data_IF_926140483850
#
_entry.id   IF_926140483850
#
_cell.length_a   1.000
_cell.length_b   1.000
_cell.length_c   1.000
_cell.angle_alpha   90.00
_cell.angle_beta   90.00
_cell.angle_gamma   90.00
#
_symmetry.space_group_name_H-M   'P 1'
#
loop_
_entity.id
_entity.type
_entity.pdbx_description
1 polymer ?
#
# COMPACT_ATOMS: atom_id res chain seq x y z
N UNK A 1 13.51 -26.86 0.88
CA UNK A 1 14.54 -25.63 0.67
C UNK A 1 14.03 -25.19 -0.54
N UNK A 2 14.79 -23.90 -0.96
CA UNK A 2 14.13 -23.09 -2.11
C UNK A 2 15.09 -24.25 -3.54
N UNK A 3 15.75 -24.41 -3.27
CA UNK A 3 16.23 -25.15 -4.93
C UNK A 3 16.46 -24.80 -6.05
N UNK A 4 15.53 -24.77 -7.28
CA UNK A 4 15.69 -23.92 -8.13
C UNK A 4 14.77 -22.91 -7.71
N UNK A 5 14.13 -22.56 -6.97
CA UNK A 5 13.17 -21.53 -7.01
C UNK A 5 14.23 -20.37 -5.92
N UNK A 6 15.63 -20.79 -5.59
CA UNK A 6 16.17 -19.79 -4.50
C UNK A 6 16.47 -18.98 -5.43
N UNK A 7 16.62 -19.04 -7.06
CA UNK A 7 17.11 -17.50 -7.84
C UNK A 7 15.99 -16.33 -7.69
N UNK A 8 14.45 -16.78 -7.62
CA UNK A 8 13.33 -15.92 -7.86
C UNK A 8 13.38 -15.39 -6.61
N UNK A 9 13.90 -16.14 -5.43
CA UNK A 9 13.81 -15.38 -3.89
C UNK A 9 15.01 -14.48 -3.04
N UNK A 10 15.86 -15.09 -4.16
CA UNK A 10 17.30 -14.47 -3.58
C UNK A 10 17.48 -13.03 -3.34
N UNK A 11 16.72 -12.45 -3.85
CA UNK A 11 16.52 -10.92 -3.32
C UNK A 11 15.69 -10.10 -1.84
N UNK A 12 14.91 -11.30 -1.52
CA UNK A 12 14.04 -11.35 -0.35
C UNK A 12 15.07 -11.98 0.76
N UNK A 13 16.48 -12.64 0.32
CA UNK A 13 16.88 -12.98 1.31
C UNK A 13 18.63 -12.68 2.11
N UNK A 14 18.44 -12.66 3.55
CA UNK A 14 19.77 -12.46 3.66
C UNK A 14 20.91 -13.99 4.21
N UNK A 15 21.90 -13.99 3.38
CA UNK A 15 22.84 -15.06 3.73
C UNK A 15 23.52 -14.26 4.83
N UNK A 16 23.18 -15.97 6.36
CA UNK A 16 23.95 -15.63 7.16
C UNK A 16 25.22 -16.04 7.14
N UNK A 17 26.09 -15.78 8.36
CA UNK A 17 27.37 -16.78 8.11
C UNK A 17 27.20 -17.68 8.82
N UNK A 18 26.35 -18.80 9.05
CA UNK A 18 26.07 -20.06 9.53
C UNK A 18 25.56 -20.94 8.46
N UNK A 19 26.94 -22.03 8.28
CA UNK A 19 25.98 -23.16 7.47
C UNK A 19 24.96 -23.98 8.28
N UNK A 20 24.59 -24.52 7.11
CA UNK A 20 23.11 -25.59 7.48
C UNK A 20 23.99 -26.87 8.17
N UNK A 21 23.73 -27.38 8.88
CA UNK A 21 23.80 -28.55 9.80
C UNK A 21 23.86 -29.93 8.37
N UNK A 22 22.91 -30.05 7.73
CA UNK A 22 22.54 -30.96 6.97
C UNK A 22 21.92 -30.49 5.68
N UNK A 23 21.71 -31.24 4.60
CA UNK A 23 21.39 -30.95 3.24
C UNK A 23 20.21 -32.07 2.77
N UNK A 24 19.04 -32.38 2.49
CA UNK A 24 18.15 -32.98 1.98
C UNK A 24 19.82 -33.97 0.67
N UNK A 25 19.45 -35.47 0.44
CA UNK A 25 20.35 -35.66 -0.16
C UNK A 25 19.14 -35.61 -2.01
N UNK A 26 20.90 -35.53 -2.27
CA UNK A 26 20.28 -35.18 -4.06
C UNK A 26 19.53 -36.83 -5.07
N UNK A 27 19.62 -37.46 -4.07
CA UNK A 27 19.08 -38.80 -4.58
C UNK A 27 18.03 -39.30 -4.26
N UNK A 28 17.62 -38.31 -3.00
CA UNK A 28 16.35 -39.39 -1.87
C UNK A 28 15.81 -38.41 -0.96
N UNK A 29 14.62 -37.61 -1.07
CA UNK A 29 14.51 -36.46 -0.60
C UNK A 29 13.90 -36.54 0.92
N UNK A 30 13.60 -37.89 1.38
CA UNK A 30 13.62 -38.49 2.92
C UNK A 30 14.89 -38.52 3.82
N UNK A 31 16.27 -38.48 3.21
CA UNK A 31 17.44 -38.88 3.91
C UNK A 31 18.52 -37.63 3.55
N UNK A 32 19.00 -37.25 4.87
CA UNK A 32 19.73 -36.11 4.82
C UNK A 32 21.36 -36.32 4.94
N UNK A 33 22.19 -35.26 4.43
CA UNK A 33 23.85 -35.72 4.21
C UNK A 33 24.18 -34.41 5.30
N UNK A 34 25.31 -34.79 6.13
CA UNK A 34 25.65 -33.62 7.02
C UNK A 34 26.50 -32.89 6.51
N UNK A 35 26.38 -31.80 6.64
CA UNK A 35 27.50 -30.53 6.11
C UNK A 35 28.47 -30.44 6.78
N UNK A 36 29.46 -30.88 6.54
CA UNK A 36 31.43 -30.62 6.96
C UNK A 36 32.28 -29.69 5.87
N UNK A 37 32.91 -28.55 6.96
CA UNK A 37 33.61 -27.62 6.68
C UNK A 37 35.21 -28.27 6.72
N UNK A 38 35.64 -28.87 5.77
CA UNK A 38 36.72 -29.78 5.73
C UNK A 38 38.08 -28.51 5.42
N UNK A 39 37.96 -27.68 5.12
CA UNK A 39 39.18 -26.41 4.80
C UNK A 39 38.67 -25.04 5.04
N UNK A 40 39.35 -24.23 4.92
CA UNK A 40 38.65 -22.32 4.94
C UNK A 40 37.94 -22.44 3.73
N UNK A 41 37.73 -22.94 2.49
CA UNK A 41 36.77 -22.41 1.63
C UNK A 41 35.66 -23.94 0.91
N UNK A 42 36.61 -25.09 1.54
CA UNK A 42 35.40 -25.98 0.54
C UNK A 42 34.85 -26.49 1.68
N UNK A 43 33.01 -26.67 1.35
CA UNK A 43 32.20 -27.16 1.93
C UNK A 43 31.72 -28.51 1.23
N UNK A 44 31.76 -29.72 2.36
CA UNK A 44 31.22 -30.64 1.81
C UNK A 44 29.88 -31.55 2.42
N UNK A 45 29.09 -32.36 1.52
CA UNK A 45 27.94 -32.58 2.08
C UNK A 45 27.96 -34.19 2.35
N UNK A 46 28.24 -34.88 3.61
CA UNK A 46 28.52 -36.48 3.56
C UNK A 46 26.99 -36.89 4.07
N UNK A 47 27.17 -38.15 3.42
CA UNK A 47 26.21 -39.45 3.36
C UNK A 47 26.81 -40.32 4.81
N UNK A 48 26.41 -40.45 6.26
CA UNK A 48 27.23 -41.16 7.42
C UNK A 48 26.77 -42.56 7.32
N UNK A 49 26.00 -42.60 6.08
CA UNK A 49 25.23 -44.66 6.06
C UNK A 49 26.28 -44.87 5.07
N UNK A 50 26.93 -44.25 3.72
CA UNK A 50 27.22 -44.80 2.69
C UNK A 50 29.09 -44.05 2.67
N UNK A 51 29.18 -43.44 3.73
CA UNK A 51 30.14 -42.43 3.41
C UNK A 51 30.60 -41.98 1.88
N UNK A 52 29.62 -41.71 1.53
CA UNK A 52 29.77 -41.03 -0.06
C UNK A 52 29.80 -39.44 0.40
N UNK A 53 30.89 -38.68 -0.83
CA UNK A 53 30.63 -37.32 -0.24
C UNK A 53 30.43 -36.13 -1.35
N UNK A 54 30.01 -35.54 -1.17
CA UNK A 54 29.52 -34.37 -2.44
C UNK A 54 30.34 -32.88 -2.07
N UNK A 55 30.79 -32.23 -2.95
CA UNK A 55 31.16 -30.77 -2.85
C UNK A 55 29.75 -30.45 -3.21
N UNK A 56 29.99 -29.54 -2.10
CA UNK A 56 29.29 -28.19 -2.19
C UNK A 56 29.45 -26.00 -2.06
N UNK A 57 28.74 -25.59 -2.91
CA UNK A 57 29.27 -24.73 -2.97
C UNK A 57 28.78 -23.57 -1.72
N UNK A 58 29.14 -22.81 -1.29
CA UNK A 58 29.11 -21.78 -0.07
C UNK A 58 27.28 -21.33 -0.27
N UNK A 59 27.12 -21.31 -1.20
CA UNK A 59 25.62 -20.76 -2.12
C UNK A 59 24.41 -21.74 -1.65
N UNK A 60 24.67 -22.84 -1.77
CA UNK A 60 23.68 -24.12 -1.29
C UNK A 60 23.85 -24.54 0.61
N UNK A 61 24.72 -24.56 1.08
CA UNK A 61 25.30 -24.68 2.48
C UNK A 61 24.94 -23.50 3.49
N UNK A 62 24.48 -22.32 3.08
CA UNK A 62 24.24 -20.99 3.88
C UNK A 62 22.99 -20.82 4.04
N UNK A 63 22.88 -20.54 5.07
CA UNK A 63 21.61 -20.60 5.99
C UNK A 63 21.16 -19.34 5.69
N UNK A 64 19.82 -19.18 5.29
CA UNK A 64 19.53 -17.41 4.38
C UNK A 64 18.43 -17.10 5.76
N UNK A 65 18.28 -15.92 6.23
CA UNK A 65 17.07 -15.17 6.47
C UNK A 65 15.99 -14.74 6.23
N UNK A 66 14.93 -14.45 6.27
CA UNK A 66 14.24 -13.20 5.23
C UNK A 66 14.34 -12.05 5.69
N UNK A 67 14.90 -11.49 4.35
CA UNK A 67 14.49 -9.85 4.86
C UNK A 67 13.16 -8.82 5.46
N UNK A 68 12.98 -9.23 6.29
CA UNK A 68 12.07 -8.80 6.85
C UNK A 68 11.84 -6.86 6.71
N UNK A 69 12.97 -6.20 6.91
CA UNK A 69 12.81 -4.91 6.31
C UNK A 69 12.26 -4.29 5.12
N UNK A 70 12.98 -5.34 4.35
CA UNK A 70 13.08 -5.53 2.44
C UNK A 70 11.56 -5.41 2.14
N UNK A 71 10.87 -6.54 2.77
CA UNK A 71 9.54 -6.85 2.43
C UNK A 71 8.50 -6.19 3.12
N UNK A 72 8.73 -5.13 4.24
CA UNK A 72 7.58 -5.04 4.99
C UNK A 72 8.10 -2.99 3.62
N UNK A 73 9.27 -2.52 3.33
CA UNK A 73 9.27 -1.90 2.30
C UNK A 73 8.74 -1.51 1.19
N UNK A 74 8.50 -2.65 0.77
CA UNK A 74 8.03 -3.26 -0.47
C UNK A 74 5.91 -3.05 -0.17
N UNK A 75 5.78 -3.82 0.91
CA UNK A 75 4.60 -3.18 1.53
C UNK A 75 4.18 -2.02 1.71
N UNK A 76 5.17 -1.07 2.32
CA UNK A 76 4.95 0.09 2.87
C UNK A 76 4.25 0.91 1.22
N UNK A 77 5.50 0.77 0.57
CA UNK A 77 5.06 1.78 -1.05
C UNK A 77 3.95 1.26 -1.43
N UNK A 78 3.38 0.06 -1.32
CA UNK A 78 2.55 -0.80 -2.46
C UNK A 78 1.30 -0.13 -1.71
N UNK A 79 1.12 -0.05 0.00
CA UNK A 79 -0.04 0.22 0.88
C UNK A 79 0.31 1.98 1.19
N UNK A 80 1.19 3.34 0.62
CA UNK A 80 1.47 4.13 1.01
C UNK A 80 1.30 4.66 2.22
N UNK A 81 2.12 3.76 3.08
CA UNK A 81 2.74 3.84 4.38
C UNK A 81 3.45 4.51 4.47
N UNK A 82 3.60 5.55 5.53
CA UNK A 82 5.32 6.28 5.97
C UNK A 82 5.98 5.32 6.65
N UNK A 83 7.27 5.60 5.53
CA UNK A 83 7.99 4.24 6.20
C UNK A 83 8.96 4.94 7.96
N UNK A 84 8.54 3.90 9.19
CA UNK A 84 8.78 4.66 10.28
C UNK A 84 9.29 3.25 11.62
N UNK A 85 10.90 2.63 10.78
CA UNK A 85 11.20 1.33 11.25
C UNK A 85 12.03 1.55 12.19
N UNK A 86 11.96 1.28 13.89
CA UNK A 86 12.21 0.75 14.81
C UNK A 86 11.82 -0.19 15.50
N UNK A 87 12.93 -1.19 16.21
CA UNK A 87 12.81 -2.05 17.71
C UNK A 87 12.16 -1.21 18.76
N UNK A 88 10.52 -2.06 18.85
CA UNK A 88 10.09 -1.93 20.22
C UNK A 88 11.16 -2.13 21.60
N UNK A 89 11.90 -1.53 22.21
CA UNK A 89 13.16 -1.97 23.20
C UNK A 89 12.50 -2.63 24.81
N UNK A 90 10.96 -2.28 24.46
CA UNK A 90 10.59 -2.71 25.89
C UNK A 90 9.65 -4.03 25.01
N UNK A 91 9.60 -4.56 24.64
CA UNK A 91 9.04 -5.86 23.55
C UNK A 91 9.43 -6.21 23.10
N UNK A 92 10.70 -7.36 23.41
CA UNK A 92 11.30 -8.66 22.33
C UNK A 92 10.75 -8.89 21.19
N UNK A 93 11.37 -8.83 20.08
CA UNK A 93 10.52 -9.09 18.86
C UNK A 93 9.61 -8.00 17.92
N UNK A 94 9.20 -7.43 18.35
CA UNK A 94 8.19 -5.90 18.13
C UNK A 94 8.77 -4.74 17.63
N UNK A 95 8.62 -4.62 16.49
CA UNK A 95 8.85 -3.67 15.85
C UNK A 95 7.71 -2.76 15.32
N UNK A 96 7.56 -1.25 15.07
CA UNK A 96 6.76 -0.62 14.64
C UNK A 96 7.77 -0.37 13.29
N UNK A 97 6.76 -0.31 12.16
CA UNK A 97 7.12 -0.71 10.80
C UNK A 97 7.19 0.81 10.18
N UNK A 98 6.02 1.59 10.25
CA UNK A 98 5.27 2.27 9.54
C UNK A 98 4.04 3.08 10.53
N UNK A 99 3.83 4.10 9.97
CA UNK A 99 2.29 4.87 10.27
C UNK A 99 1.31 5.23 8.78
N UNK A 100 0.34 4.78 8.86
CA UNK A 100 -0.58 5.16 7.67
C UNK A 100 -1.71 6.21 8.73
N UNK A 101 -1.43 7.47 8.30
CA UNK A 101 -2.03 8.65 8.27
C UNK A 101 -3.70 8.63 7.08
N UNK A 102 -4.76 8.67 8.20
CA UNK A 102 -5.90 8.02 7.65
C UNK A 102 -6.59 9.84 7.53
N UNK A 103 -5.67 10.71 8.24
CA UNK A 103 -5.99 12.32 8.84
C UNK A 103 -4.71 13.03 9.31
N UNK A 104 -4.76 14.00 8.82
CA UNK A 104 -3.42 15.07 10.14
C UNK A 104 -3.97 14.49 11.17
N UNK A 105 -5.07 14.09 11.98
CA UNK A 105 -5.45 14.02 12.98
C UNK A 105 -5.64 12.93 13.98
N UNK A 106 -5.25 11.75 12.84
CA UNK A 106 -5.48 10.20 13.29
C UNK A 106 -4.57 9.48 12.33
N UNK A 107 -3.50 8.60 13.18
CA UNK A 107 -2.82 8.24 12.73
C UNK A 107 -3.04 6.39 13.50
N UNK A 108 -2.45 5.45 12.41
CA UNK A 108 -2.58 4.47 12.97
C UNK A 108 -0.75 3.87 12.68
N UNK A 109 -0.42 3.29 13.63
CA UNK A 109 0.75 2.65 14.28
C UNK A 109 0.77 1.39 13.04
N UNK A 110 1.48 0.71 12.27
CA UNK A 110 2.05 -0.47 11.87
C UNK A 110 3.23 -1.20 12.57
N UNK A 111 2.67 -2.56 13.74
CA UNK A 111 3.70 -3.30 14.07
C UNK A 111 4.08 -4.22 12.88
N UNK A 112 5.16 -5.51 13.24
CA UNK A 112 5.43 -6.46 13.19
C UNK A 112 5.98 -7.29 14.45
N UNK A 113 5.10 -8.11 14.56
CA UNK A 113 5.41 -9.11 15.39
C UNK A 113 6.49 -10.42 15.52
N UNK A 114 7.75 -10.39 15.25
CA UNK A 114 8.52 -11.52 14.53
C UNK A 114 8.54 -12.86 15.40
N UNK A 115 7.91 -12.64 16.94
CA UNK A 115 7.93 -13.76 18.22
C UNK A 115 6.83 -13.54 18.78
N UNK A 116 6.00 -14.05 19.40
CA UNK A 116 5.04 -14.22 19.93
C UNK A 116 3.77 -12.91 20.16
N UNK A 117 3.47 -13.19 19.53
CA UNK A 117 2.20 -12.08 19.49
C UNK A 117 1.48 -12.08 20.49
N UNK A 118 0.85 -13.06 21.66
CA UNK A 118 0.27 -12.50 23.05
C UNK A 118 1.16 -11.51 23.62
N UNK A 119 2.64 -11.50 23.66
CA UNK A 119 3.92 -10.47 24.25
C UNK A 119 3.39 -9.86 23.96
N UNK A 120 3.30 -9.26 22.82
CA UNK A 120 3.48 -7.97 21.93
C UNK A 120 2.09 -7.27 21.89
N UNK A 121 1.06 -8.35 22.07
CA UNK A 121 -0.53 -7.52 22.33
C UNK A 121 -0.40 -6.80 23.69
N UNK A 122 0.00 -7.84 24.71
CA UNK A 122 -0.36 -7.35 26.17
C UNK A 122 0.44 -5.96 26.24
N UNK A 123 1.53 -5.41 25.94
CA UNK A 123 2.61 -4.71 25.84
C UNK A 123 1.65 -3.36 25.04
N UNK A 124 1.47 -3.72 24.21
CA UNK A 124 0.59 -2.76 23.10
C UNK A 124 -0.25 -2.05 24.07
N UNK A 125 -1.40 -2.96 24.35
CA UNK A 125 -2.70 -2.72 25.29
C UNK A 125 -2.04 -2.11 26.47
N UNK A 126 -0.83 -2.56 27.20
CA UNK A 126 -0.56 -1.25 28.45
C UNK A 126 -0.13 -0.09 28.01
N UNK A 127 0.46 0.25 26.69
CA UNK A 127 0.88 1.49 26.52
C UNK A 127 0.23 1.90 25.67
N UNK A 128 -0.49 2.14 24.96
CA UNK A 128 -0.96 2.73 23.81
C UNK A 128 -2.91 2.46 24.12
N UNK A 129 -3.15 1.20 24.21
CA UNK A 129 -4.57 0.65 23.75
C UNK A 129 -4.92 1.58 23.18
N UNK A 130 -4.45 1.95 21.71
CA UNK A 130 -4.76 2.47 20.52
C UNK A 130 -4.84 1.45 19.55
N UNK A 131 -5.93 1.70 18.66
CA UNK A 131 -6.55 0.88 17.00
C UNK A 131 -5.21 0.70 16.38
N UNK A 132 -3.97 -0.06 16.36
CA UNK A 132 -3.53 -0.50 15.13
C UNK A 132 -3.61 -1.41 14.33
N UNK A 133 -2.52 -1.80 13.55
CA UNK A 133 -2.30 -3.03 12.45
C UNK A 133 -1.18 -3.83 12.87
N UNK A 134 -1.28 -4.95 13.23
CA UNK A 134 -0.03 -5.84 13.56
C UNK A 134 -0.01 -6.99 12.36
N UNK A 135 1.16 -7.06 12.13
CA UNK A 135 1.85 -8.26 11.68
C UNK A 135 2.45 -9.48 12.09
N UNK A 136 2.17 -10.72 11.76
CA UNK A 136 2.72 -11.58 12.71
C UNK A 136 3.74 -12.53 11.51
N UNK A 137 4.66 -13.63 11.89
CA UNK A 137 5.75 -14.78 11.62
C UNK A 137 4.76 -15.70 10.83
N UNK A 138 4.11 -15.74 11.68
CA UNK A 138 3.64 -17.74 11.72
C UNK A 138 2.47 -17.19 10.72
N UNK A 139 1.66 -18.43 10.27
CA UNK A 139 0.32 -18.37 9.81
C UNK A 139 -0.35 -19.27 9.81
N UNK A 140 -0.44 -19.89 11.67
CA UNK A 140 -1.11 -20.82 12.21
C UNK A 140 -2.62 -19.90 13.05
N UNK A 141 -3.45 -20.44 13.37
CA UNK A 141 -4.56 -19.63 13.93
C UNK A 141 -4.06 -18.83 15.54
N UNK A 142 -5.16 -18.00 15.44
CA UNK A 142 -5.43 -16.98 16.78
C UNK A 142 -5.94 -17.98 18.14
N UNK A 143 -5.19 -17.93 19.15
CA UNK A 143 -5.39 -18.36 20.46
C UNK A 143 -6.45 -17.17 20.67
N UNK A 144 -7.49 -17.50 21.38
CA UNK A 144 -8.87 -16.56 22.36
C UNK A 144 -8.43 -15.44 22.89
N UNK A 145 -7.09 -15.73 23.10
CA UNK A 145 -6.61 -14.35 24.59
C UNK A 145 -6.43 -13.28 23.54
N UNK A 146 -5.90 -14.04 22.35
CA UNK A 146 -5.19 -12.77 21.17
C UNK A 146 -6.03 -11.98 20.61
N UNK A 147 -7.09 -12.84 20.29
CA UNK A 147 -8.24 -12.78 19.35
C UNK A 147 -9.23 -11.07 20.75
N UNK A 148 -9.39 -12.08 21.84
CA UNK A 148 -10.31 -10.84 22.41
C UNK A 148 -9.75 -9.49 22.74
N UNK A 149 -7.90 -10.01 23.05
CA UNK A 149 -6.96 -8.06 22.99
C UNK A 149 -7.27 -7.85 21.98
N UNK A 150 -6.92 -8.32 20.76
CA UNK A 150 -6.87 -7.45 19.38
C UNK A 150 -8.59 -6.63 19.32
N UNK A 151 -9.97 -7.50 19.70
CA UNK A 151 -10.91 -6.89 19.74
C UNK A 151 -11.46 -5.94 20.54
N UNK A 152 -10.76 -5.73 22.16
CA UNK A 152 -10.27 -5.03 23.00
C UNK A 152 -9.97 -3.53 22.28
N UNK A 153 -8.68 -3.82 21.81
CA UNK A 153 -8.26 -3.01 21.60
C UNK A 153 -8.54 -2.34 20.24
N UNK A 154 -9.66 -2.78 19.74
CA UNK A 154 -10.00 -2.42 18.10
C UNK A 154 -8.98 -2.65 17.21
N UNK A 155 -8.05 -3.39 17.33
CA UNK A 155 -6.82 -3.54 16.47
C UNK A 155 -7.13 -4.89 15.19
N UNK A 156 -6.63 -4.83 14.19
CA UNK A 156 -6.44 -5.67 12.70
C UNK A 156 -5.16 -6.30 13.20
N UNK A 157 -5.03 -7.67 12.71
CA UNK A 157 -3.96 -8.84 12.97
C UNK A 157 -3.84 -9.23 11.28
N UNK A 158 -2.95 -9.58 10.64
CA UNK A 158 -2.33 -10.46 9.65
C UNK A 158 -1.04 -11.16 9.61
N UNK A 159 -0.99 -12.33 9.64
CA UNK A 159 -0.64 -13.53 8.89
C UNK A 159 0.43 -12.91 7.85
N UNK A 160 1.76 -12.61 8.17
CA UNK A 160 2.39 -12.38 7.08
C UNK A 160 2.57 -13.51 5.95
N UNK A 161 2.33 -14.88 6.02
CA UNK A 161 2.71 -16.04 4.95
C UNK A 161 1.01 -15.43 4.28
N UNK A 162 -0.15 -15.88 5.05
CA UNK A 162 -1.42 -15.77 4.57
C UNK A 162 -1.90 -14.23 4.15
N UNK A 163 -0.70 -13.03 4.20
CA UNK A 163 -1.62 -11.56 3.38
C UNK A 163 -0.94 -10.96 2.60
N UNK A 164 -0.01 -11.83 2.14
CA UNK A 164 1.49 -11.86 0.89
C UNK A 164 1.24 -12.12 -0.13
N UNK A 165 1.55 -11.45 -1.43
CA UNK A 165 1.70 -12.33 -2.21
C UNK A 165 3.33 -11.90 -3.40
N UNK A 166 3.41 -12.07 -4.42
CA UNK A 166 4.27 -11.66 -5.35
C UNK A 166 4.13 -10.97 -6.43
N UNK A 167 4.10 -10.43 -7.14
CA UNK A 167 4.03 -9.50 -8.66
C UNK A 167 5.21 -9.88 -9.45
N UNK A 168 4.73 -10.23 -10.80
CA UNK A 168 5.39 -10.86 -11.98
C UNK A 168 6.96 -9.58 -11.80
N UNK A 169 7.20 -9.18 -11.51
CA UNK A 169 8.34 -8.35 -11.07
C UNK A 169 9.41 -8.91 -9.53
N UNK A 170 8.50 -9.71 -9.06
CA UNK A 170 9.00 -9.94 -7.29
C UNK A 170 8.74 -9.38 -6.01
N UNK A 171 8.23 -7.99 -6.50
CA UNK A 171 7.92 -7.09 -5.16
C UNK A 171 6.86 -7.51 -4.65
N UNK A 172 6.96 -7.81 -3.05
CA UNK A 172 6.04 -8.50 -2.07
C UNK A 172 4.76 -7.09 -1.77
N UNK A 173 3.77 -7.28 -2.31
CA UNK A 173 2.28 -6.93 -1.71
C UNK A 173 1.30 -7.40 -0.69
N UNK A 174 0.82 -6.86 -0.13
CA UNK A 174 -1.02 -7.15 0.23
C UNK A 174 -1.43 -7.78 -0.80
N UNK A 175 -2.40 -8.93 -0.37
CA UNK A 175 -3.19 -9.68 -1.52
C UNK A 175 -4.31 -9.06 -1.51
N UNK A 176 -5.32 -9.32 -2.74
CA UNK A 176 -6.62 -8.46 -2.42
C UNK A 176 -7.77 -9.01 -1.48
N UNK A 177 -7.42 -9.86 -0.14
CA UNK A 177 -8.09 -10.13 1.06
C UNK A 177 -7.81 -9.12 1.94
N UNK A 178 -6.21 -9.54 1.86
CA UNK A 178 -5.86 -8.60 3.13
C UNK A 178 -5.89 -7.03 2.91
N UNK A 179 -5.93 -6.49 1.61
CA UNK A 179 -5.94 -5.10 1.37
C UNK A 179 -7.81 -4.85 1.24
N UNK A 180 -8.46 -5.80 1.50
CA UNK A 180 -9.72 -5.51 1.49
C UNK A 180 -10.05 -5.39 3.30
N UNK A 181 -9.47 -6.27 3.83
CA UNK A 181 -9.71 -5.94 5.46
C UNK A 181 -9.11 -4.52 5.97
N UNK A 182 -7.69 -4.41 5.36
CA UNK A 182 -7.27 -3.18 5.94
C UNK A 182 -8.11 -1.73 5.21
N UNK A 183 -8.88 -2.10 4.14
CA UNK A 183 -9.74 -1.08 3.72
C UNK A 183 -10.79 -0.94 4.58
N UNK A 184 -11.81 -1.90 5.46
CA UNK A 184 -12.45 -1.65 5.89
C UNK A 184 -11.74 -1.34 7.54
N UNK A 185 -11.05 -2.04 7.95
CA UNK A 185 -10.19 -1.54 9.25
C UNK A 185 -10.45 0.08 9.12
N UNK A 186 -9.49 0.74 7.64
CA UNK A 186 -9.63 1.88 7.61
C UNK A 186 -10.58 2.82 7.86
N UNK A 187 -11.57 2.42 6.95
CA UNK A 187 -12.69 2.79 7.14
C UNK A 187 -13.44 2.98 8.80
N UNK A 188 -13.27 2.26 9.71
CA UNK A 188 -13.85 2.04 10.93
C UNK A 188 -13.41 3.01 11.39
N UNK A 189 -11.84 3.19 11.53
CA UNK A 189 -10.56 4.61 12.08
C UNK A 189 -10.57 5.51 11.50
N UNK A 190 -10.98 5.67 10.52
CA UNK A 190 -10.85 7.18 9.66
C UNK A 190 -12.22 8.24 10.69
N UNK A 191 -11.70 9.37 10.83
CA UNK A 191 -12.86 10.28 11.38
C UNK A 191 -13.61 10.37 10.63
N UNK A 192 -15.06 10.24 11.05
CA UNK A 192 -15.99 11.07 9.90
C UNK A 192 -15.68 11.95 9.43
N UNK A 193 -16.16 12.37 8.37
CA UNK A 193 -15.48 13.40 7.24
C UNK A 193 -15.79 15.06 8.60
N UNK A 194 -14.72 15.30 9.11
CA UNK A 194 -15.15 16.48 9.49
C UNK A 194 -15.94 17.60 9.02
N UNK A 195 -16.90 17.66 10.05
CA UNK A 195 -17.29 18.88 9.45
C UNK A 195 -16.65 20.12 9.39
N UNK A 196 -15.79 20.57 8.69
CA UNK A 196 -15.26 21.80 8.47
C UNK A 196 -15.97 22.67 8.72
N UNK A 197 -16.03 23.84 8.82
CA UNK A 197 -16.59 24.90 9.32
C UNK A 197 -16.57 25.33 7.78
N UNK A 198 -15.89 25.28 6.96
CA UNK A 198 -15.95 25.52 5.63
C UNK A 198 -17.00 24.52 4.55
N UNK A 199 -17.76 23.36 5.43
CA UNK A 199 -18.03 22.05 4.60
C UNK A 199 -19.44 22.45 4.65
N UNK A 200 -19.83 23.85 4.45
CA UNK A 200 -21.15 24.97 3.53
C UNK A 200 -21.45 23.88 2.36
N UNK A 201 -22.05 23.57 1.88
CA UNK A 201 -22.25 22.94 0.49
C UNK A 201 -22.02 23.57 -0.63
N UNK A 202 -21.15 23.37 -1.59
CA UNK A 202 -21.45 24.92 -2.26
C UNK A 202 -22.14 25.20 -2.63
N UNK A 203 -23.09 26.44 -2.22
CA UNK A 203 -24.29 26.68 -3.03
C UNK A 203 -23.79 27.67 -3.92
N UNK A 204 -24.09 27.20 -5.34
CA UNK A 204 -24.00 27.54 -7.07
C UNK A 204 -25.05 28.35 -6.91
N UNK A 205 -24.72 29.37 -7.18
CA UNK A 205 -25.76 30.19 -7.08
C UNK A 205 -26.40 30.06 -8.93
N UNK A 206 -27.77 30.35 -8.61
CA UNK A 206 -28.56 30.69 -10.63
C UNK A 206 -27.35 31.02 -11.20
N UNK A 207 -27.86 30.63 -12.53
CA UNK A 207 -27.05 31.30 -13.57
C UNK A 207 -25.22 31.53 -14.07
N UNK A 208 -24.79 30.41 -12.82
CA UNK A 208 -23.35 30.05 -12.50
C UNK A 208 -23.01 29.90 -14.30
N UNK A 209 -22.16 29.87 -14.45
CA UNK A 209 -21.79 29.17 -15.84
C UNK A 209 -20.33 28.84 -15.44
N UNK A 210 -19.96 27.79 -16.42
CA UNK A 210 -18.58 26.85 -16.16
C UNK A 210 -17.20 27.85 -16.23
N UNK A 211 -16.98 29.16 -16.59
CA UNK A 211 -16.05 30.05 -17.42
C UNK A 211 -15.83 30.55 -15.74
N UNK A 212 -16.84 30.79 -14.99
CA UNK A 212 -16.85 31.24 -13.61
C UNK A 212 -16.25 30.77 -12.55
N UNK A 213 -15.79 29.04 -12.72
CA UNK A 213 -15.58 28.11 -11.87
C UNK A 213 -14.15 28.16 -11.46
N UNK A 214 -13.89 28.25 -10.51
CA UNK A 214 -12.27 28.20 -10.32
C UNK A 214 -11.58 26.73 -9.33
N UNK A 215 -11.26 25.69 -9.58
CA UNK A 215 -10.73 24.71 -8.98
C UNK A 215 -9.35 24.59 -8.78
N UNK A 216 -8.81 24.42 -7.99
CA UNK A 216 -7.57 24.31 -7.64
C UNK A 216 -7.10 23.19 -6.33
N UNK A 217 -6.40 22.12 -6.76
CA UNK A 217 -5.58 21.18 -5.90
C UNK A 217 -5.03 22.27 -4.91
N UNK A 218 -5.20 21.47 -3.54
CA UNK A 218 -4.74 22.44 -2.43
C UNK A 218 -3.68 21.35 -1.99
N UNK A 219 -3.85 19.56 -2.51
CA UNK A 219 -3.24 18.79 -1.75
C UNK A 219 -3.79 17.58 -3.03
N UNK A 220 -3.00 16.26 -2.69
CA UNK A 220 -3.58 14.72 -3.69
C UNK A 220 -4.84 15.03 -3.56
N UNK A 221 -5.33 15.11 -2.44
CA UNK A 221 -6.84 14.40 -2.14
C UNK A 221 -7.85 15.39 -1.76
N UNK A 222 -7.75 16.61 -2.22
CA UNK A 222 -8.61 17.83 -1.56
C UNK A 222 -8.45 19.02 -2.75
N UNK A 223 -9.60 19.29 -3.52
CA UNK A 223 -9.61 20.59 -4.52
C UNK A 223 -10.24 21.94 -3.64
N UNK A 224 -10.01 23.28 -3.63
CA UNK A 224 -10.78 24.37 -3.14
C UNK A 224 -11.48 24.61 -4.39
N UNK A 225 -13.15 24.27 -4.63
CA UNK A 225 -13.69 24.95 -5.88
C UNK A 225 -14.63 26.62 -4.97
N UNK A 226 -14.10 27.25 -6.24
CA UNK A 226 -14.76 28.63 -6.20
C UNK A 226 -15.77 28.99 -7.15
N UNK A 227 -17.05 29.61 -7.00
CA UNK A 227 -17.57 29.67 -7.81
C UNK A 227 -18.01 31.40 -7.75
N UNK A 228 -18.84 32.09 -8.15
CA UNK A 228 -19.01 33.84 -7.74
C UNK A 228 -19.92 33.33 -6.51
N UNK A 229 -19.17 34.28 -5.40
CA UNK A 229 -19.49 34.56 -4.18
C UNK A 229 -19.99 33.37 -3.10
N UNK A 230 -19.31 32.25 -3.85
CA UNK A 230 -19.17 31.31 -2.96
C UNK A 230 -17.58 30.05 -3.37
N UNK A 231 -17.24 29.46 -2.16
CA UNK A 231 -16.18 28.82 -2.35
C UNK A 231 -16.38 27.66 -1.13
N UNK A 232 -15.38 26.43 -1.85
CA UNK A 232 -15.45 25.25 -0.37
C UNK A 232 -14.16 24.16 -0.91
N UNK A 233 -13.92 23.60 -0.20
CA UNK A 233 -12.91 22.76 0.05
C UNK A 233 -13.79 21.24 -0.22
N UNK A 234 -13.41 20.48 -1.06
CA UNK A 234 -13.90 19.33 -1.74
C UNK A 234 -13.14 17.95 -1.77
N UNK A 235 -13.11 16.61 -0.92
CA UNK A 235 -12.58 15.81 -0.90
C UNK A 235 -12.80 15.15 -2.41
N UNK A 236 -12.01 14.23 -3.07
CA UNK A 236 -12.43 13.46 -4.25
C UNK A 236 -13.64 12.97 -4.11
N UNK A 237 -13.38 11.80 -2.69
CA UNK A 237 -14.66 11.03 -1.94
C UNK A 237 -15.93 11.88 -1.98
N UNK A 238 -16.09 12.98 -1.76
CA UNK A 238 -17.48 13.91 -2.21
C UNK A 238 -17.50 13.89 -3.57
N UNK A 239 -16.91 14.03 -4.38
CA UNK A 239 -17.21 14.46 -5.48
C UNK A 239 -17.75 12.54 -6.59
N UNK A 240 -17.90 12.03 -5.62
CA UNK A 240 -18.22 10.11 -5.74
C UNK A 240 -17.22 9.99 -6.94
N UNK A 241 -15.81 10.29 -6.69
CA UNK A 241 -14.34 10.02 -6.98
C UNK A 241 -13.61 8.82 -6.56
N UNK A 242 -14.14 8.72 -5.60
CA UNK A 242 -13.71 7.03 -4.81
C UNK A 242 -14.14 5.80 -5.17
N UNK A 243 -13.34 5.56 -5.39
CA UNK A 243 -13.50 3.70 -6.38
C UNK A 243 -14.06 2.90 -5.12
N UNK A 244 -15.32 2.52 -4.79
CA UNK A 244 -15.89 1.72 -3.95
C UNK A 244 -15.31 0.23 -3.77
N UNK A 245 -14.36 -0.17 -4.13
CA UNK A 245 -13.04 -1.42 -4.15
C UNK A 245 -12.11 -1.17 -2.93
N UNK A 246 -11.38 0.22 -3.34
CA UNK A 246 -10.31 0.29 -2.14
C UNK A 246 -10.31 1.79 -1.75
N UNK A 247 -11.73 2.96 -1.93
CA UNK A 247 -11.50 3.71 -1.74
C UNK A 247 -10.53 5.07 -2.46
N UNK A 248 -9.89 4.40 -3.00
CA UNK A 248 -8.43 5.15 -3.74
C UNK A 248 -9.07 5.94 -4.81
N UNK A 249 -8.83 7.63 -5.54
CA UNK A 249 -9.46 7.94 -6.45
C UNK A 249 -9.26 7.05 -7.63
N UNK A 250 -10.31 7.39 -8.06
CA UNK A 250 -11.10 6.39 -10.01
C UNK A 250 -9.85 7.32 -10.47
N UNK A 251 -10.11 7.00 -12.05
CA UNK A 251 -9.15 7.47 -13.52
C UNK A 251 -9.66 8.97 -13.17
N UNK A 252 -11.19 9.16 -13.11
CA UNK A 252 -11.73 10.37 -13.39
C UNK A 252 -10.79 11.49 -12.62
N UNK A 253 -9.98 10.82 -11.37
CA UNK A 253 -9.40 12.15 -10.51
C UNK A 253 -8.58 12.20 -10.48
N UNK A 254 -7.34 11.45 -11.24
CA UNK A 254 -6.34 11.67 -11.77
C UNK A 254 -6.24 12.44 -13.20
N UNK A 255 -7.34 12.03 -13.96
CA UNK A 255 -7.50 13.12 -15.41
C UNK A 255 -7.80 14.52 -14.68
N UNK A 256 -8.37 14.45 -13.78
CA UNK A 256 -9.25 15.93 -13.74
C UNK A 256 -7.24 16.43 -12.86
N UNK A 257 -6.32 16.16 -12.01
CA UNK A 257 -5.15 16.49 -11.77
C UNK A 257 -4.28 16.42 -13.37
N UNK A 258 -4.10 15.71 -14.09
CA UNK A 258 -3.49 15.85 -15.12
C UNK A 258 -4.20 17.22 -15.78
N UNK A 259 -5.22 17.38 -15.64
CA UNK A 259 -5.59 18.90 -16.22
C UNK A 259 -5.46 19.95 -15.33
N UNK A 260 -5.22 19.95 -14.50
CA UNK A 260 -4.63 20.85 -13.30
C UNK A 260 -3.02 20.99 -13.61
N UNK A 261 -2.37 19.80 -13.74
CA UNK A 261 -1.15 20.11 -13.98
C UNK A 261 -0.30 20.85 -15.56
N UNK A 262 -1.37 20.28 -16.48
CA UNK A 262 -1.53 21.05 -17.83
C UNK A 262 -2.36 22.15 -17.71
N UNK A 263 -2.52 23.26 -16.58
CA UNK A 263 -3.08 24.03 -16.59
C UNK A 263 -4.42 24.30 -17.84
N UNK A 264 -5.71 23.39 -17.63
CA UNK A 264 -6.31 23.64 -18.25
C UNK A 264 -6.69 22.61 -19.37
N UNK A 265 -5.41 22.14 -19.94
CA UNK A 265 -5.18 21.60 -21.49
C UNK A 265 -4.66 20.36 -21.74
N UNK A 266 -5.43 19.45 -22.28
CA UNK A 266 -4.82 17.80 -22.73
C UNK A 266 -4.43 17.55 -24.18
N UNK A 267 -3.30 17.68 -24.93
CA UNK A 267 -3.23 17.11 -26.04
C UNK A 267 -2.70 15.76 -26.19
N UNK A 268 -3.05 15.07 -27.67
CA UNK A 268 -2.81 13.86 -27.70
C UNK A 268 -1.64 13.56 -27.63
N UNK A 269 -0.17 14.05 -27.71
CA UNK A 269 1.28 14.42 -27.37
C UNK A 269 1.40 14.02 -26.24
N UNK A 270 0.85 14.63 -25.18
CA UNK A 270 0.98 14.73 -23.46
C UNK A 270 0.30 12.48 -22.79
N UNK A 271 -0.87 12.05 -24.12
CA UNK A 271 -1.57 10.94 -23.76
C UNK A 271 -0.73 9.82 -23.93
N UNK A 272 -0.14 9.33 -23.19
CA UNK A 272 0.51 7.71 -23.08
C UNK A 272 -0.29 6.79 -23.48
N UNK A 273 -1.53 7.17 -23.93
CA UNK A 273 -2.88 6.35 -24.08
C UNK A 273 -4.18 6.83 -25.01
N UNK A 274 -3.99 7.30 -26.24
CA UNK A 274 -4.86 7.79 -27.07
C UNK A 274 -6.55 7.33 -27.28
N UNK A 275 -7.12 6.01 -26.91
CA UNK A 275 -7.53 5.57 -26.75
C UNK A 275 -8.84 5.40 -25.58
N UNK A 276 -8.60 6.25 -24.58
CA UNK A 276 -9.55 6.29 -23.08
C UNK A 276 -9.82 7.71 -23.24
N UNK A 277 -9.02 8.37 -23.43
CA UNK A 277 -9.01 10.16 -23.06
C UNK A 277 -10.45 10.61 -23.31
N UNK A 278 -11.18 9.98 -24.12
CA UNK A 278 -12.29 10.90 -24.67
C UNK A 278 -13.59 10.48 -23.61
N UNK A 279 -13.70 8.47 -23.72
CA UNK A 279 -14.52 8.14 -22.46
C UNK A 279 -14.34 8.38 -21.02
N UNK A 280 -13.29 8.80 -20.95
CA UNK A 280 -12.59 9.41 -18.87
C UNK A 280 -13.32 10.45 -19.14
N UNK A 281 -13.50 11.62 -19.86
CA UNK A 281 -13.73 13.33 -20.11
C UNK A 281 -15.11 13.29 -20.48
N UNK A 282 -15.43 12.06 -21.02
CA UNK A 282 -17.25 12.21 -20.86
C UNK A 282 -17.54 12.03 -19.49
N UNK A 283 -16.74 10.84 -18.88
CA UNK A 283 -17.43 10.28 -17.28
C UNK A 283 -17.01 11.52 -16.13
N UNK A 284 -15.96 12.12 -16.41
CA UNK A 284 -15.18 12.94 -16.09
C UNK A 284 -16.42 14.64 -15.98
N UNK A 285 -16.84 15.18 -17.19
CA UNK A 285 -17.86 15.64 -17.66
C UNK A 285 -19.19 15.52 -16.64
N UNK A 286 -19.78 14.70 -17.43
CA UNK A 286 -21.15 14.00 -16.18
C UNK A 286 -20.83 13.79 -14.57
N UNK A 287 -19.69 13.75 -13.92
CA UNK A 287 -19.74 13.90 -12.70
C UNK A 287 -19.01 15.42 -11.97
N UNK A 288 -18.63 16.30 -12.70
CA UNK A 288 -18.49 17.64 -12.68
C UNK A 288 -20.50 18.43 -12.70
N UNK A 289 -20.78 18.03 -13.73
CA UNK A 289 -22.18 18.85 -13.71
C UNK A 289 -23.14 18.21 -12.76
N UNK A 290 -23.24 16.92 -12.31
CA UNK A 290 -23.79 16.08 -11.20
C UNK A 290 -23.68 16.78 -10.11
N UNK A 291 -22.36 17.11 -9.68
CA UNK A 291 -21.81 17.73 -8.89
C UNK A 291 -22.47 19.76 -8.71
N UNK A 292 -21.94 19.95 -9.32
CA UNK A 292 -22.03 21.59 -9.52
C UNK A 292 -23.70 22.00 -9.99
N UNK A 293 -24.31 20.91 -10.26
CA UNK A 293 -25.81 21.17 -11.36
C UNK A 293 -25.52 22.57 -12.41
N UNK A 294 -24.42 22.81 -12.79
CA UNK A 294 -24.06 23.90 -13.77
C UNK A 294 -24.39 22.95 -15.09
N UNK A 295 -25.13 23.93 -16.13
CA UNK A 295 -25.55 23.33 -17.45
C UNK A 295 -24.32 23.87 -18.29
N UNK A 296 -24.20 22.74 -19.58
CA UNK A 296 -23.44 22.93 -20.51
C UNK A 296 -22.25 21.89 -20.20
N UNK A 297 -21.14 21.34 -20.63
CA UNK A 297 -19.95 21.05 -20.80
C UNK A 297 -18.56 21.49 -20.13
N UNK A 298 -18.34 20.76 -19.37
CA UNK A 298 -17.09 21.41 -18.77
C UNK A 298 -15.68 21.59 -19.24
N UNK A 299 -15.70 20.53 -20.19
CA UNK A 299 -14.48 19.79 -21.12
C UNK A 299 -14.52 19.91 -22.10
N UNK A 300 -14.21 20.77 -23.03
CA UNK A 300 -14.93 20.57 -24.80
C UNK A 300 -13.32 20.13 -25.33
N UNK A 301 -13.53 19.34 -26.76
CA UNK A 301 -12.33 19.19 -27.95
C UNK A 301 -11.95 20.60 -28.00
N UNK A 302 -11.18 21.02 -28.41
CA UNK A 302 -10.61 22.33 -28.92
C UNK A 302 -9.74 21.82 -30.50
N UNK A 303 -10.19 21.69 -31.73
CA UNK A 303 -9.50 21.37 -32.99
C UNK A 303 -8.27 21.94 -33.09
N UNK A 304 -7.93 23.21 -32.62
CA UNK A 304 -6.95 24.41 -32.81
C UNK A 304 -5.61 23.29 -31.92
N UNK A 305 -5.85 23.32 -30.26
CA UNK A 305 -4.69 22.22 -29.73
C UNK A 305 -4.58 20.62 -30.14
N UNK A 306 -5.73 20.19 -31.00
CA UNK A 306 -5.66 18.63 -31.07
C UNK A 306 -5.79 18.48 -29.91
N UNK A 307 -7.15 18.73 -28.88
CA UNK A 307 -7.23 18.31 -27.63
C UNK A 307 -8.31 18.29 -26.94
N UNK A 308 -8.04 18.06 -25.79
CA UNK A 308 -9.36 18.63 -24.62
C UNK A 308 -8.73 20.09 -24.05
N UNK A 309 -9.64 20.81 -23.14
CA UNK A 309 -9.76 21.95 -22.61
C UNK A 309 -11.08 22.28 -22.15
N UNK A 310 -10.41 22.46 -20.86
CA UNK A 310 -11.46 23.31 -19.73
C UNK A 310 -11.39 24.89 -19.97
N UNK A 311 -13.16 24.46 -19.72
CA UNK A 311 -13.65 25.84 -19.92
C UNK A 311 -13.65 26.47 -18.58
N UNK A 312 -13.50 25.92 -17.32
CA UNK A 312 -12.83 26.65 -16.40
C UNK A 312 -11.87 26.68 -15.84
N UNK A 313 -11.38 27.66 -14.95
CA UNK A 313 -10.21 27.49 -14.90
C UNK A 313 -9.38 26.65 -13.70
N UNK A 314 -8.37 25.90 -13.87
CA UNK A 314 -7.68 24.52 -13.01
C UNK A 314 -6.38 24.89 -12.99
N UNK A 315 -5.81 24.58 -11.65
CA UNK A 315 -4.41 24.70 -11.44
C UNK A 315 -3.92 23.44 -10.37
N UNK A 316 -2.99 23.34 -10.08
CA UNK A 316 -2.44 22.78 -9.11
C UNK A 316 -1.34 23.77 -8.17
N UNK A 317 -1.44 23.95 -7.00
CA UNK A 317 -0.67 24.30 -5.84
C UNK A 317 0.95 24.35 -6.16
N UNK A 318 1.82 25.11 -6.52
CA UNK A 318 3.09 24.52 -7.06
C UNK A 318 3.55 23.57 -5.80
#
# INVERSE_FOLDING_TARGET
MLGDELPFFEHLLLATDQLGSHIPSPTCGWTWWEVEVCDQQSIYATNKATMETQTLPRRDAVVFRVNIPLIFRSICRAADWQWDYHEVRAAEGLSRIAIDSLSPSVQLSIFYASSGLDASLAYLAAVSNKPCVIFRSSGGDLDANSQLMLQRMQSIEFALPLCTELDDRGIVALNDSALQRLTDFRRQHSPPPEPNPQNRGLDVPAGTTWNSVQIRFIDYETIRVSVPGSSGIIHYTQLGMANSRNAKPVKQWQLLRTYADNHGVLTWRDSGAAQNVKKQTQELNKKLIAWLGIEGTPIEYDRSIKGYRTVFGINTDG
#
